data_IF_038660332121
#
_entry.id   IF_038660332121
#
_cell.length_a   1.000
_cell.length_b   1.000
_cell.length_c   1.000
_cell.angle_alpha   90.00
_cell.angle_beta   90.00
_cell.angle_gamma   90.00
#
_symmetry.space_group_name_H-M   'P 1'
#
loop_
_entity.id
_entity.type
_entity.pdbx_description
1 polymer ?
#
# COMPACT_ATOMS: atom_id res chain seq x y z
N UNK A 1 7.60 -16.04 -0.98
CA UNK A 1 6.47 -16.46 -1.58
C UNK A 1 4.92 -17.67 -1.31
N UNK A 2 4.02 -16.97 -1.25
CA UNK A 2 2.99 -17.82 -0.57
C UNK A 2 2.10 -18.68 -1.90
N UNK A 3 3.01 -20.29 -1.55
CA UNK A 3 2.60 -21.60 -1.91
C UNK A 3 1.74 -22.12 -0.90
N UNK A 4 0.94 -21.61 0.05
CA UNK A 4 0.08 -22.26 0.95
C UNK A 4 -1.40 -22.72 0.08
N UNK A 5 -1.96 -21.79 -0.59
CA UNK A 5 -2.78 -22.22 -1.12
C UNK A 5 -3.17 -23.62 -2.21
N UNK A 6 -3.73 -24.58 -1.71
CA UNK A 6 -3.56 -26.22 -2.31
C UNK A 6 -2.35 -26.83 -1.88
N UNK A 7 -1.68 -26.74 -1.30
CA UNK A 7 -0.67 -28.09 -0.91
C UNK A 7 -1.25 -29.04 0.35
N UNK A 8 -2.44 -29.44 0.63
CA UNK A 8 -2.82 -30.34 0.43
C UNK A 8 -2.80 -31.77 -0.23
N UNK A 9 -2.45 -33.23 0.32
CA UNK A 9 -2.85 -34.31 -0.97
C UNK A 9 -4.31 -34.54 -0.89
N UNK A 10 -4.86 -34.59 -2.21
CA UNK A 10 -6.24 -34.89 -2.23
C UNK A 10 -5.76 -36.57 -2.76
N UNK A 11 -6.99 -36.97 -2.13
CA UNK A 11 -6.75 -38.82 -2.63
C UNK A 11 -8.34 -39.01 -2.46
N UNK A 12 -8.42 -39.57 -3.80
CA UNK A 12 -9.75 -40.61 -3.73
C UNK A 12 -10.35 -41.53 -2.97
N UNK A 13 -11.55 -41.68 -2.23
CA UNK A 13 -12.17 -42.13 -1.37
C UNK A 13 -11.71 -43.89 -1.87
N UNK A 14 -11.35 -43.85 -3.09
CA UNK A 14 -10.95 -45.13 -3.64
C UNK A 14 -9.73 -45.60 -3.21
N UNK A 15 -8.98 -44.69 -2.84
CA UNK A 15 -7.73 -45.15 -2.84
C UNK A 15 -7.16 -45.09 -1.02
N UNK A 16 -8.07 -44.74 -0.08
CA UNK A 16 -8.35 -44.69 1.54
C UNK A 16 -7.51 -45.65 2.04
N UNK A 17 -7.94 -46.94 1.08
CA UNK A 17 -7.15 -47.83 2.13
C UNK A 17 -5.79 -48.64 1.98
N UNK A 18 -5.40 -47.40 1.29
CA UNK A 18 -3.83 -47.79 1.36
C UNK A 18 -2.90 -46.94 1.39
N UNK A 19 -3.89 -45.56 1.84
CA UNK A 19 -2.80 -44.06 2.47
C UNK A 19 -2.83 -44.40 4.04
N UNK A 20 -1.67 -44.03 4.34
CA UNK A 20 -1.04 -43.63 5.30
C UNK A 20 -1.55 -42.01 6.05
N UNK A 21 -3.26 -42.07 7.26
CA UNK A 21 -3.61 -41.39 8.02
C UNK A 21 -3.45 -40.69 9.05
N UNK A 22 -2.55 -41.49 9.41
CA UNK A 22 -1.66 -41.49 11.29
C UNK A 22 -0.95 -40.18 11.31
N UNK A 23 -2.01 -39.84 12.17
CA UNK A 23 -2.07 -37.65 12.19
C UNK A 23 -2.19 -36.76 11.42
N UNK A 24 -3.11 -36.92 10.50
CA UNK A 24 -3.49 -36.38 9.46
C UNK A 24 -4.80 -35.91 9.66
N UNK A 25 -4.43 -34.75 9.91
CA UNK A 25 -6.41 -34.47 9.45
C UNK A 25 -6.47 -34.46 8.16
N UNK A 26 -8.25 -35.09 7.88
CA UNK A 26 -8.79 -35.41 6.87
C UNK A 26 -9.78 -34.75 6.68
N UNK A 27 -10.38 -34.27 5.81
CA UNK A 27 -11.51 -33.42 5.14
C UNK A 27 -11.95 -34.04 4.15
N UNK A 28 -13.79 -34.13 4.44
CA UNK A 28 -14.41 -35.16 3.39
C UNK A 28 -15.17 -33.73 2.76
N UNK A 29 -15.42 -34.50 1.41
CA UNK A 29 -15.93 -33.34 0.77
C UNK A 29 -16.49 -33.74 -0.99
N UNK A 30 -17.27 -33.77 -1.28
CA UNK A 30 -18.21 -34.51 -2.44
C UNK A 30 -17.80 -33.67 -3.63
N UNK A 31 -17.29 -33.96 -4.71
CA UNK A 31 -16.95 -32.88 -6.54
C UNK A 31 -18.08 -33.31 -7.12
N UNK A 32 -18.91 -34.38 -7.42
CA UNK A 32 -19.92 -34.45 -7.75
C UNK A 32 -20.39 -33.62 -8.41
N UNK A 33 -20.75 -33.38 -9.98
CA UNK A 33 -21.79 -32.33 -10.34
C UNK A 33 -23.12 -32.47 -9.78
N UNK A 34 -23.83 -31.28 -9.71
CA UNK A 34 -24.93 -30.97 -9.05
C UNK A 34 -25.21 -31.51 -7.60
N UNK A 35 -24.33 -31.87 -6.93
CA UNK A 35 -23.97 -32.01 -5.27
C UNK A 35 -23.27 -31.19 -4.33
N UNK A 36 -22.41 -30.50 -5.08
CA UNK A 36 -21.46 -29.40 -4.78
C UNK A 36 -21.44 -28.38 -5.74
N UNK A 37 -21.55 -26.72 -5.63
CA UNK A 37 -21.32 -26.04 -6.92
C UNK A 37 -19.82 -25.55 -6.05
N UNK A 38 -19.14 -25.20 -7.01
CA UNK A 38 -17.88 -25.03 -6.99
C UNK A 38 -17.82 -23.29 -6.56
N UNK A 39 -16.88 -22.90 -5.91
CA UNK A 39 -16.84 -21.49 -5.60
C UNK A 39 -16.02 -20.65 -6.42
N UNK A 40 -16.03 -19.29 -7.00
CA UNK A 40 -14.74 -19.15 -7.40
C UNK A 40 -14.21 -18.07 -6.00
N UNK A 41 -12.76 -18.11 -6.30
CA UNK A 41 -11.95 -17.69 -5.19
C UNK A 41 -11.02 -16.84 -6.09
N UNK A 42 -10.18 -16.17 -5.17
CA UNK A 42 -8.75 -15.07 -6.26
C UNK A 42 -7.98 -15.92 -6.55
N UNK A 43 -7.77 -17.68 -6.33
CA UNK A 43 -6.84 -18.29 -6.70
C UNK A 43 -7.08 -19.24 -7.71
N UNK A 44 -8.62 -19.23 -7.51
CA UNK A 44 -9.56 -20.03 -8.99
C UNK A 44 -10.54 -20.33 -8.59
N UNK A 45 -11.02 -21.62 -9.35
CA UNK A 45 -12.54 -22.04 -8.87
C UNK A 45 -11.78 -23.22 -7.60
N UNK A 46 -12.66 -23.24 -6.38
CA UNK A 46 -12.36 -24.08 -5.12
C UNK A 46 -13.96 -24.54 -4.90
N UNK A 47 -13.68 -26.11 -4.70
CA UNK A 47 -15.13 -26.36 -4.07
C UNK A 47 -14.97 -26.08 -2.21
N UNK A 48 -16.10 -26.01 -1.91
CA UNK A 48 -16.03 -25.60 -0.65
C UNK A 48 -15.54 -26.36 0.55
N UNK A 49 -15.34 -27.54 0.28
CA UNK A 49 -14.24 -28.27 1.57
C UNK A 49 -13.25 -28.07 1.49
N UNK A 50 -12.64 -28.11 -0.08
CA UNK A 50 -11.16 -27.14 -0.18
C UNK A 50 -10.98 -26.03 0.41
N UNK A 51 -11.90 -24.45 0.24
CA UNK A 51 -12.15 -24.03 1.47
C UNK A 51 -11.60 -23.81 2.45
N UNK A 52 -12.46 -24.80 3.03
CA UNK A 52 -12.29 -25.06 4.58
C UNK A 52 -11.01 -25.72 4.71
N UNK A 53 -10.18 -26.60 4.07
CA UNK A 53 -9.13 -27.03 4.48
C UNK A 53 -7.72 -25.99 4.61
N UNK A 54 -8.13 -24.86 3.46
CA UNK A 54 -7.38 -23.90 3.28
C UNK A 54 -7.31 -23.05 4.51
N UNK A 55 -8.72 -22.75 5.20
CA UNK A 55 -8.96 -21.98 6.51
C UNK A 55 -8.26 -23.28 7.72
N UNK A 56 -8.25 -24.56 7.81
CA UNK A 56 -7.84 -25.13 8.94
C UNK A 56 -5.98 -25.16 8.71
N UNK A 57 -5.44 -25.43 7.69
CA UNK A 57 -4.54 -25.41 7.40
C UNK A 57 -3.50 -24.06 7.66
N UNK A 58 -4.32 -22.97 7.57
CA UNK A 58 -4.14 -21.76 7.78
C UNK A 58 -3.96 -21.34 9.59
N UNK A 59 -5.31 -21.86 10.20
CA UNK A 59 -4.97 -22.30 11.57
C UNK A 59 -3.77 -22.91 11.98
N UNK A 60 -3.31 -24.19 11.63
CA UNK A 60 -2.36 -25.22 12.09
C UNK A 60 -1.33 -24.88 11.76
N UNK A 61 -1.07 -23.76 10.85
CA UNK A 61 0.54 -23.49 10.59
C UNK A 61 0.64 -21.79 11.07
N UNK A 62 -0.14 -21.72 12.25
CA UNK A 62 -0.07 -20.74 12.86
C UNK A 62 0.27 -19.26 11.77
N UNK A 63 0.02 -18.95 10.89
CA UNK A 63 0.13 -17.96 9.50
C UNK A 63 -0.91 -17.66 9.66
N UNK A 64 -1.06 -16.78 10.97
CA UNK A 64 -1.73 -15.56 10.93
C UNK A 64 -1.48 -14.08 10.45
N UNK A 65 -2.20 -13.79 9.41
CA UNK A 65 -1.96 -12.06 9.61
C UNK A 65 -2.02 -11.40 10.44
N UNK A 66 -0.98 -11.06 11.18
CA UNK A 66 -0.52 -10.45 12.65
C UNK A 66 -1.48 -8.67 12.27
N UNK A 67 -3.31 -8.34 12.50
CA UNK A 67 -3.04 -7.36 12.45
C UNK A 67 -2.99 -6.77 14.14
N UNK A 68 -1.88 -6.23 14.70
CA UNK A 68 -1.48 -5.72 15.99
C UNK A 68 -2.45 -4.13 16.35
N UNK A 69 -2.95 -4.06 17.28
CA UNK A 69 -3.03 -2.68 17.72
C UNK A 69 -2.11 -1.61 17.70
N UNK A 70 -0.69 -2.03 17.88
CA UNK A 70 0.22 -1.31 17.37
C UNK A 70 0.54 -0.77 16.12
N UNK A 71 0.16 -1.12 15.47
CA UNK A 71 0.24 -0.81 13.99
C UNK A 71 0.20 0.31 13.23
N UNK A 72 -1.64 0.75 13.76
CA UNK A 72 -2.64 1.49 13.67
C UNK A 72 -1.73 2.78 14.27
N UNK A 73 -1.06 2.80 15.07
CA UNK A 73 -0.18 3.54 15.85
C UNK A 73 1.08 4.13 14.78
N UNK A 74 1.46 2.48 15.15
CA UNK A 74 2.99 3.09 13.49
C UNK A 74 2.99 3.82 12.02
N UNK A 75 1.72 3.28 12.10
CA UNK A 75 1.02 3.84 10.60
C UNK A 75 0.85 5.48 10.61
N UNK A 76 -0.03 5.93 11.44
CA UNK A 76 0.44 6.94 12.25
C UNK A 76 1.22 7.91 12.60
N UNK A 77 1.86 7.27 13.12
CA UNK A 77 3.09 8.15 13.07
C UNK A 77 4.02 8.47 11.64
N UNK A 78 4.20 7.35 11.24
CA UNK A 78 4.81 7.27 9.32
C UNK A 78 3.93 8.36 8.77
N UNK A 79 2.97 8.18 8.84
CA UNK A 79 2.10 9.15 7.83
C UNK A 79 2.59 10.89 8.64
N UNK A 80 2.28 10.99 9.82
CA UNK A 80 2.35 12.81 10.51
C UNK A 80 3.86 12.98 10.08
N UNK A 81 5.06 11.77 10.20
CA UNK A 81 6.15 12.30 9.77
C UNK A 81 6.26 12.45 8.30
N UNK A 82 5.54 11.96 7.52
CA UNK A 82 5.67 11.96 6.29
C UNK A 82 5.06 13.43 5.49
N UNK A 83 4.15 13.61 6.45
CA UNK A 83 3.48 14.98 6.00
C UNK A 83 4.05 16.18 6.47
N UNK A 84 5.02 15.98 7.53
CA UNK A 84 6.08 16.76 8.01
C UNK A 84 6.98 17.34 6.92
N UNK A 85 7.95 15.78 7.10
CA UNK A 85 9.17 15.97 6.09
C UNK A 85 8.52 16.71 4.62
N UNK A 86 7.32 16.59 4.00
CA UNK A 86 7.09 16.91 2.66
C UNK A 86 7.08 18.38 2.49
N UNK A 87 5.87 19.18 3.88
CA UNK A 87 6.01 20.43 4.06
C UNK A 87 7.43 20.97 3.94
N UNK A 88 8.46 20.90 4.73
CA UNK A 88 9.65 21.01 4.88
C UNK A 88 10.71 20.63 3.53
N UNK A 89 10.57 20.11 2.99
CA UNK A 89 10.82 19.85 1.90
C UNK A 89 10.56 20.50 0.65
N UNK A 90 8.86 21.12 0.66
CA UNK A 90 8.24 22.09 -0.38
C UNK A 90 8.71 23.37 0.07
N UNK A 91 9.07 23.81 1.10
CA UNK A 91 9.11 25.33 1.69
C UNK A 91 10.90 25.04 1.60
N UNK A 92 11.94 24.35 1.67
CA UNK A 92 13.23 24.44 1.78
C UNK A 92 13.56 25.01 0.75
N UNK A 93 13.37 23.49 -0.46
CA UNK A 93 13.52 23.04 -1.79
C UNK A 93 13.49 23.56 -2.68
N UNK A 94 14.29 24.29 -3.74
CA UNK A 94 13.48 24.45 -5.10
C UNK A 94 12.30 23.41 -5.72
N UNK A 95 11.69 24.20 -6.72
CA UNK A 95 10.22 22.82 -7.13
C UNK A 95 10.37 21.82 -7.47
N UNK A 96 11.09 21.86 -8.39
CA UNK A 96 11.93 20.85 -9.03
C UNK A 96 12.32 19.53 -8.14
N UNK A 97 13.76 20.07 -6.98
CA UNK A 97 13.69 18.87 -6.33
C UNK A 97 13.06 18.29 -5.49
N UNK A 98 12.23 19.53 -4.89
CA UNK A 98 11.25 19.18 -3.89
C UNK A 98 9.78 17.90 -4.57
N UNK A 99 9.88 18.28 -5.69
CA UNK A 99 9.40 17.13 -6.44
C UNK A 99 9.73 15.68 -6.11
N UNK A 100 10.80 15.85 -6.88
CA UNK A 100 11.97 14.75 -6.63
C UNK A 100 11.74 14.01 -5.72
N UNK A 101 12.25 14.29 -4.40
CA UNK A 101 12.16 13.89 -3.16
C UNK A 101 11.22 13.82 -2.32
N UNK A 102 9.60 14.75 -2.63
CA UNK A 102 8.54 14.31 -2.43
C UNK A 102 8.30 13.23 -2.97
N UNK A 103 8.40 12.48 -4.28
CA UNK A 103 7.67 11.17 -5.01
C UNK A 103 9.15 10.02 -4.29
N UNK A 104 10.28 10.22 -3.64
CA UNK A 104 11.49 9.48 -3.35
C UNK A 104 10.47 8.86 -2.12
N UNK A 105 9.80 9.47 -1.20
CA UNK A 105 9.22 9.55 0.48
C UNK A 105 7.79 8.79 0.15
N UNK A 106 7.21 9.04 -0.74
CA UNK A 106 6.20 8.17 -1.19
C UNK A 106 6.70 6.82 -1.98
N UNK A 107 7.89 6.38 -2.77
CA UNK A 107 7.95 5.36 -3.03
C UNK A 107 8.51 4.84 -2.11
N UNK A 108 9.16 5.29 -1.06
CA UNK A 108 10.02 4.64 0.09
C UNK A 108 8.77 4.31 1.19
N UNK A 109 7.68 4.87 1.48
CA UNK A 109 6.62 4.44 2.10
C UNK A 109 6.01 2.88 1.50
N UNK A 110 5.76 3.25 -0.01
CA UNK A 110 5.29 1.44 -0.73
C UNK A 110 5.93 0.39 -0.60
N UNK A 111 7.46 1.18 -0.87
CA UNK A 111 8.24 0.29 -0.53
C UNK A 111 8.67 -0.81 0.77
N UNK A 112 8.22 0.04 1.93
CA UNK A 112 8.88 -0.33 3.11
C UNK A 112 6.99 -1.44 3.32
N UNK A 113 6.04 -0.42 2.88
CA UNK A 113 4.91 -1.45 2.57
C UNK A 113 4.78 -2.91 2.47
N UNK A 114 5.20 -2.77 0.84
CA UNK A 114 5.71 -4.48 0.51
C UNK A 114 7.08 -5.09 1.37
N UNK A 115 8.01 -4.63 1.82
CA UNK A 115 9.01 -5.46 2.55
C UNK A 115 8.16 -6.29 3.78
N UNK A 116 7.45 -5.23 4.35
CA UNK A 116 6.92 -5.83 5.67
C UNK A 116 6.25 -6.73 5.36
N UNK A 117 5.29 -6.52 4.58
CA UNK A 117 4.04 -7.36 4.27
C UNK A 117 4.83 -9.28 3.65
N UNK A 118 5.71 -8.81 2.85
CA UNK A 118 6.41 -9.95 2.07
C UNK A 118 7.77 -10.92 3.77
N UNK A 119 8.13 -9.86 4.52
CA UNK A 119 9.20 -10.68 5.76
C UNK A 119 7.92 -11.03 6.73
N UNK A 120 7.47 -9.87 6.87
CA UNK A 120 6.44 -9.96 8.49
C UNK A 120 5.12 -10.60 8.11
N UNK A 121 4.42 -10.61 7.48
CA UNK A 121 3.16 -11.23 7.20
C UNK A 121 2.58 -10.17 7.79
N UNK A 122 2.50 -8.96 8.10
CA UNK A 122 2.03 -7.60 8.56
C UNK A 122 1.14 -6.88 7.84
N UNK A 123 0.25 -6.82 7.64
CA UNK A 123 -0.81 -5.48 6.92
C UNK A 123 -0.27 -4.47 7.39
N UNK A 124 0.65 -4.17 6.72
CA UNK A 124 0.68 -2.06 6.48
C UNK A 124 0.01 -1.78 5.48
N UNK A 125 -0.90 -0.35 5.76
CA UNK A 125 -1.92 0.10 4.61
C UNK A 125 -0.99 1.47 4.16
N UNK A 126 0.16 1.49 3.12
CA UNK A 126 0.94 2.24 2.49
C UNK A 126 -0.20 3.30 2.11
N UNK A 127 -1.26 2.99 0.79
CA UNK A 127 -2.22 3.69 0.18
C UNK A 127 -2.67 4.83 0.26
N UNK A 128 -3.04 4.85 2.05
CA UNK A 128 -3.75 6.42 2.42
C UNK A 128 -2.41 7.19 2.98
N UNK A 129 -1.41 6.23 3.27
CA UNK A 129 -0.68 7.83 4.07
C UNK A 129 0.05 8.47 2.55
N UNK A 130 -0.05 7.31 1.40
CA UNK A 130 0.77 8.09 0.09
C UNK A 130 -0.30 8.68 -0.70
N UNK A 131 -1.98 8.68 -0.25
CA UNK A 131 -2.38 9.64 -0.66
C UNK A 131 -2.78 10.95 -0.44
N UNK A 132 -2.82 10.89 1.27
CA UNK A 132 -2.56 12.36 1.81
C UNK A 132 -1.01 12.28 1.54
N UNK A 133 -0.01 12.42 1.62
CA UNK A 133 1.31 12.86 1.11
C UNK A 133 1.01 13.38 -0.15
N UNK A 134 0.31 13.09 -1.11
CA UNK A 134 0.43 13.51 -2.59
C UNK A 134 -0.45 14.79 -2.96
N UNK A 135 -1.30 15.12 -2.11
CA UNK A 135 -2.25 16.13 -1.65
C UNK A 135 -1.58 16.89 -0.86
N UNK A 136 -1.06 16.98 0.01
CA UNK A 136 -0.22 18.14 0.93
C UNK A 136 0.62 18.41 0.10
N UNK A 137 1.28 17.69 -1.16
CA UNK A 137 2.51 17.95 -1.99
C UNK A 137 1.75 18.84 -2.71
N UNK A 138 0.63 18.32 -3.46
CA UNK A 138 0.33 19.71 -4.40
C UNK A 138 -0.22 20.56 -3.72
N UNK A 139 -1.13 20.64 -2.45
CA UNK A 139 -1.09 21.91 -1.58
C UNK A 139 -0.20 22.91 -1.65
N UNK A 140 1.00 22.62 -0.97
CA UNK A 140 2.12 23.16 -0.51
C UNK A 140 2.74 23.54 -1.70
N UNK A 141 2.78 23.12 -2.50
CA UNK A 141 3.62 23.02 -4.19
C UNK A 141 2.23 24.82 -4.62
N UNK A 142 0.85 24.06 -4.90
CA UNK A 142 0.79 25.74 -5.09
C UNK A 142 0.49 26.82 -4.10
N UNK A 143 0.29 26.68 -2.92
CA UNK A 143 0.87 27.94 -2.17
C UNK A 143 1.88 28.84 -2.53
N UNK A 144 3.38 27.42 -2.33
CA UNK A 144 4.43 27.96 -3.06
C UNK A 144 4.52 29.45 -4.05
N UNK A 145 4.01 28.38 -5.00
CA UNK A 145 3.99 29.38 -6.18
C UNK A 145 3.56 30.45 -6.14
N UNK A 146 2.09 30.34 -5.79
CA UNK A 146 1.08 31.75 -5.46
C UNK A 146 1.43 32.84 -5.05
N UNK A 147 2.40 32.38 -3.84
CA UNK A 147 3.15 33.17 -3.46
C UNK A 147 3.79 33.91 -3.70
N UNK A 148 5.06 32.86 -4.21
CA UNK A 148 6.51 33.85 -5.25
C UNK A 148 5.93 34.36 -6.48
N UNK A 149 4.44 33.86 -7.06
CA UNK A 149 3.82 34.74 -8.13
C UNK A 149 3.56 36.22 -7.71
N UNK A 150 3.18 36.41 -6.63
CA UNK A 150 2.45 37.48 -5.93
C UNK A 150 3.88 38.31 -5.53
N UNK A 151 4.40 37.80 -4.80
CA UNK A 151 6.10 38.98 -4.71
C UNK A 151 6.67 39.00 -6.18
N UNK A 152 6.46 38.36 -7.27
CA UNK A 152 7.23 39.26 -8.30
C UNK A 152 6.44 40.22 -9.15
N UNK A 153 5.01 39.93 -8.49
CA UNK A 153 4.18 41.35 -8.87
C UNK A 153 4.00 42.19 -8.38
N UNK A 154 4.36 42.26 -7.10
CA UNK A 154 4.76 43.25 -6.32
C UNK A 154 6.29 44.10 -6.37
N UNK A 155 6.71 43.11 -6.51
CA UNK A 155 8.23 43.76 -7.04
C UNK A 155 8.41 44.62 -8.29
N UNK A 156 7.50 43.89 -9.29
CA UNK A 156 7.45 44.42 -10.68
C UNK A 156 6.25 46.01 -10.62
N UNK A 157 5.41 46.03 -9.88
CA UNK A 157 4.89 47.11 -9.54
C UNK A 157 5.84 48.20 -8.88
N UNK A 158 6.75 47.90 -7.70
CA UNK A 158 7.37 48.83 -7.24
C UNK A 158 8.60 48.92 -8.03
N UNK A 159 9.00 48.78 -8.77
CA UNK A 159 9.74 48.83 -9.97
C UNK A 159 9.58 49.53 -10.87
N UNK A 160 8.36 49.46 -11.32
CA UNK A 160 7.09 50.50 -12.34
C UNK A 160 7.24 51.85 -11.42
N UNK A 161 7.14 51.86 -10.46
CA UNK A 161 7.36 53.31 -9.70
C UNK A 161 8.38 54.12 -9.52
N UNK A 162 9.57 53.97 -10.25
CA UNK A 162 10.79 54.07 -10.38
C UNK A 162 11.79 54.38 -11.74
N UNK A 163 11.20 53.23 -12.81
CA UNK A 163 11.92 53.29 -13.61
C UNK A 163 10.59 53.52 -15.00
N UNK A 164 11.56 53.86 -16.18
CA UNK A 164 10.58 53.95 -17.29
C UNK A 164 10.10 52.91 -17.64
N UNK A 165 9.27 52.60 -18.45
CA UNK A 165 7.66 51.59 -18.09
C UNK A 165 8.83 50.43 -19.34
N UNK A 166 10.33 50.64 -20.58
CA UNK A 166 10.57 50.12 -21.45
C UNK A 166 11.77 49.36 -20.66
N UNK A 167 12.23 49.39 -19.74
CA UNK A 167 12.97 48.37 -18.94
C UNK A 167 12.58 47.77 -18.33
N UNK A 168 11.05 47.74 -17.77
CA UNK A 168 10.62 46.86 -16.84
C UNK A 168 10.06 45.64 -17.21
N UNK A 169 9.80 45.78 -19.09
CA UNK A 169 9.42 43.98 -19.61
C UNK A 169 10.42 43.75 -20.11
N UNK A 170 11.84 43.95 -19.86
CA UNK A 170 12.93 42.92 -19.77
C UNK A 170 13.15 41.92 -19.03
N UNK A 171 12.73 42.26 -17.53
CA UNK A 171 12.93 41.56 -16.49
C UNK A 171 11.64 40.89 -15.83
#
# INVERSE_FOLDING_TARGET
>A
MISYWNSFDRISASDLPQSDLTNKVVIWGLTAEGLNNPISTPVGVLYPHEVQANQIQTVLQEVQIQQSYYLEFVETCLLLISLLGILVVVYTLPTVLSGLVSLGIVGFQVGLGYYVWIYELVLIDPFLSSMFSMIVFGHASFNKYYKTYQLKEQIKKQFQKYLSPDIVEEL
#
